data_IF_542110290730
#
_entry.id   IF_542110290730
#
_cell.length_a   1.000
_cell.length_b   1.000
_cell.length_c   1.000
_cell.angle_alpha   90.00
_cell.angle_beta   90.00
_cell.angle_gamma   90.00
#
_symmetry.space_group_name_H-M   'P 1'
#
loop_
_entity.id
_entity.type
_entity.pdbx_description
1 polymer ?
#
# COMPACT_ATOMS: atom_id res chain seq x y z
N UNK A 1 -43.58 -56.18 -35.20
CA UNK A 1 -43.40 -57.67 -34.41
C UNK A 1 -43.85 -57.03 -33.59
N UNK A 2 -45.23 -56.85 -32.93
CA UNK A 2 -46.03 -58.18 -32.15
C UNK A 2 -45.26 -57.57 -30.40
N UNK A 3 -46.55 -57.10 -29.67
CA UNK A 3 -47.72 -57.33 -28.95
C UNK A 3 -47.03 -57.43 -27.34
N UNK A 4 -48.23 -56.78 -26.77
CA UNK A 4 -49.16 -56.84 -25.64
C UNK A 4 -48.69 -57.28 -24.63
N UNK A 5 -49.15 -56.51 -23.92
CA UNK A 5 -50.90 -56.07 -23.00
C UNK A 5 -51.46 -56.26 -21.90
N UNK A 6 -52.00 -55.79 -21.24
CA UNK A 6 -52.88 -56.17 -19.98
C UNK A 6 -52.40 -55.76 -18.64
N UNK A 7 -52.90 -54.64 -17.89
CA UNK A 7 -54.57 -55.21 -17.50
C UNK A 7 -54.68 -55.46 -15.76
N UNK A 8 -54.91 -55.42 -14.76
CA UNK A 8 -55.99 -54.78 -14.63
C UNK A 8 -56.63 -54.50 -13.25
N UNK A 9 -56.26 -53.42 -12.89
CA UNK A 9 -58.23 -53.34 -11.76
C UNK A 9 -57.66 -53.46 -9.65
N UNK A 10 -58.21 -52.24 -9.14
CA UNK A 10 -59.11 -51.98 -8.31
C UNK A 10 -58.72 -52.37 -6.60
N UNK A 11 -59.28 -51.86 -5.89
CA UNK A 11 -59.96 -50.88 -5.37
C UNK A 11 -60.03 -50.68 -3.76
N UNK A 12 -60.42 -49.46 -3.51
CA UNK A 12 -61.49 -48.92 -2.52
C UNK A 12 -60.56 -48.76 -0.92
N UNK A 13 -60.69 -47.51 -0.43
CA UNK A 13 -61.06 -47.08 0.38
C UNK A 13 -61.03 -47.40 2.03
N UNK A 14 -60.27 -46.12 2.87
CA UNK A 14 -61.15 -46.05 3.69
C UNK A 14 -60.70 -45.05 4.31
N UNK A 15 -60.96 -43.74 4.70
CA UNK A 15 -60.91 -42.61 6.65
C UNK A 15 -60.34 -43.08 7.41
N UNK A 16 -59.33 -42.37 7.50
CA UNK A 16 -58.29 -41.86 8.40
C UNK A 16 -58.34 -40.57 9.22
N UNK A 17 -58.59 -39.32 9.47
CA UNK A 17 -58.45 -38.25 10.29
C UNK A 17 -57.34 -38.32 11.20
N UNK A 18 -56.11 -37.72 10.96
CA UNK A 18 -55.33 -37.34 12.39
C UNK A 18 -55.19 -35.88 11.89
N UNK A 19 -55.31 -35.31 13.03
CA UNK A 19 -55.09 -33.79 13.25
C UNK A 19 -53.25 -33.52 12.86
N UNK A 20 -53.17 -32.09 12.47
CA UNK A 20 -51.68 -31.60 12.17
C UNK A 20 -51.19 -31.33 13.60
N UNK A 21 -49.98 -32.25 14.20
CA UNK A 21 -49.25 -31.93 14.93
C UNK A 21 -48.27 -30.33 14.64
N UNK A 22 -48.44 -29.22 15.34
CA UNK A 22 -47.57 -28.82 14.90
C UNK A 22 -45.86 -28.87 15.86
N UNK A 23 -44.97 -28.23 15.63
CA UNK A 23 -43.94 -28.42 16.19
C UNK A 23 -42.41 -29.47 15.17
N UNK A 24 -41.55 -28.80 14.69
CA UNK A 24 -40.97 -29.08 14.06
C UNK A 24 -39.81 -28.10 13.55
N UNK A 25 -39.58 -26.97 13.93
CA UNK A 25 -38.88 -26.13 13.04
C UNK A 25 -37.63 -26.20 12.90
N UNK A 26 -37.21 -26.76 12.08
CA UNK A 26 -36.08 -27.75 11.77
C UNK A 26 -34.26 -26.54 12.27
N UNK A 27 -33.74 -27.14 13.24
CA UNK A 27 -32.64 -26.42 13.75
C UNK A 27 -31.42 -26.48 12.41
N UNK A 28 -32.07 -26.90 11.53
CA UNK A 28 -31.14 -26.35 10.14
C UNK A 28 -31.15 -25.73 9.38
N UNK A 29 -32.20 -24.49 9.74
CA UNK A 29 -32.66 -23.61 9.19
C UNK A 29 -31.68 -21.96 9.71
N UNK A 30 -31.22 -22.64 10.90
CA UNK A 30 -30.90 -21.31 11.61
C UNK A 30 -29.26 -20.92 11.40
N UNK A 31 -29.24 -22.25 11.10
CA UNK A 31 -27.23 -22.66 10.70
C UNK A 31 -26.82 -22.23 9.77
N UNK A 32 -28.11 -22.31 8.12
CA UNK A 32 -27.61 -22.40 6.82
C UNK A 32 -27.95 -20.45 6.94
N UNK A 33 -28.74 -19.69 7.67
CA UNK A 33 -29.31 -18.36 8.24
C UNK A 33 -27.85 -17.60 8.54
N UNK A 34 -27.01 -18.21 9.20
CA UNK A 34 -25.90 -17.34 9.53
C UNK A 34 -24.76 -17.48 8.86
N UNK A 35 -24.50 -18.95 8.15
CA UNK A 35 -23.65 -18.81 7.39
C UNK A 35 -23.29 -18.03 6.25
N UNK A 36 -25.35 -17.75 5.59
CA UNK A 36 -25.34 -17.06 4.18
C UNK A 36 -25.58 -15.54 4.57
N UNK A 37 -25.46 -15.44 5.82
CA UNK A 37 -25.10 -13.90 6.45
C UNK A 37 -23.66 -13.28 6.59
N UNK A 38 -23.07 -14.36 7.18
CA UNK A 38 -21.44 -14.50 7.48
C UNK A 38 -20.85 -13.88 6.08
N UNK A 39 -21.34 -14.64 4.78
CA UNK A 39 -20.82 -14.70 3.57
C UNK A 39 -21.28 -13.32 2.76
N UNK A 40 -22.69 -12.40 3.41
CA UNK A 40 -23.32 -11.63 2.65
C UNK A 40 -22.27 -10.35 2.89
N UNK A 41 -22.15 -10.05 4.31
CA UNK A 41 -21.05 -8.93 4.67
C UNK A 41 -19.74 -9.29 4.10
N UNK A 42 -18.81 -10.86 3.62
CA UNK A 42 -17.97 -10.41 3.42
C UNK A 42 -17.80 -10.55 1.54
N UNK A 43 -19.07 -10.60 0.82
CA UNK A 43 -18.69 -10.49 -0.33
C UNK A 43 -19.41 -8.89 -0.58
N UNK A 44 -20.18 -8.52 0.36
CA UNK A 44 -20.11 -6.89 0.53
C UNK A 44 -19.11 -5.94 0.43
N UNK A 45 -17.89 -6.25 1.42
CA UNK A 45 -16.08 -5.75 1.60
C UNK A 45 -15.58 -6.24 0.35
N UNK A 46 -16.12 -6.99 -0.57
CA UNK A 46 -15.60 -7.14 -1.89
C UNK A 46 -15.88 -6.02 -2.92
N UNK A 47 -17.39 -5.85 -2.53
CA UNK A 47 -18.20 -5.07 -3.75
C UNK A 47 -17.65 -3.46 -3.46
N UNK A 48 -17.23 -3.51 -1.82
CA UNK A 48 -17.12 -2.14 -1.17
C UNK A 48 -15.49 -1.94 -1.94
N UNK A 49 -15.20 -2.86 -2.27
CA UNK A 49 -13.06 -2.41 -2.31
C UNK A 49 -13.39 -2.49 -3.81
N UNK A 50 -13.94 -2.80 -4.65
CA UNK A 50 -14.17 -2.61 -6.10
C UNK A 50 -14.51 -1.58 -6.20
N UNK A 51 -15.62 -0.96 -5.71
CA UNK A 51 -16.36 0.58 -5.43
C UNK A 51 -15.33 1.13 -5.63
N UNK A 52 -14.26 1.13 -4.00
CA UNK A 52 -13.14 2.18 -3.84
C UNK A 52 -11.94 2.13 -4.92
N UNK A 53 -12.10 1.12 -5.45
CA UNK A 53 -11.12 0.71 -6.86
C UNK A 53 -11.54 1.98 -7.35
N UNK A 54 -12.62 1.16 -8.35
CA UNK A 54 -12.67 1.81 -9.95
C UNK A 54 -13.71 2.55 -10.04
N UNK A 55 -14.79 2.84 -8.75
CA UNK A 55 -15.73 4.23 -8.82
C UNK A 55 -14.86 5.52 -7.99
N UNK A 56 -14.60 4.99 -6.95
CA UNK A 56 -13.67 6.39 -5.96
C UNK A 56 -12.10 7.05 -6.58
N UNK A 57 -11.57 5.58 -7.46
CA UNK A 57 -10.24 5.94 -7.48
C UNK A 57 -9.62 5.88 -6.61
N UNK A 58 -9.65 4.95 -6.06
CA UNK A 58 -8.60 4.77 -4.53
C UNK A 58 -7.60 4.04 -5.08
N UNK A 59 -6.12 4.23 -4.35
CA UNK A 59 -4.99 3.53 -4.72
C UNK A 59 -5.11 2.21 -4.16
N UNK A 60 -5.08 0.87 -4.95
CA UNK A 60 -4.37 -0.51 -4.62
C UNK A 60 -4.44 -0.54 -3.24
N UNK A 61 -2.90 0.03 -2.72
CA UNK A 61 -2.71 0.01 -1.50
C UNK A 61 -3.93 0.91 0.03
N UNK A 62 -4.50 1.37 -0.43
CA UNK A 62 -5.54 1.91 0.23
C UNK A 62 -6.86 0.65 0.60
N UNK A 63 -6.90 0.58 -1.16
CA UNK A 63 -8.26 -0.69 -0.79
C UNK A 63 -7.44 -2.05 -0.39
N UNK A 64 -6.78 -2.47 -0.23
CA UNK A 64 -6.09 -3.27 0.13
C UNK A 64 -6.24 -3.68 1.69
N UNK A 65 -5.63 -1.95 2.46
CA UNK A 65 -6.18 -1.83 3.63
C UNK A 65 -7.40 -1.74 4.03
N UNK A 66 -8.32 -1.05 3.64
CA UNK A 66 -9.82 -1.21 3.90
C UNK A 66 -10.54 -2.27 4.06
N UNK A 67 -9.74 -3.23 2.78
CA UNK A 67 -10.80 -4.77 2.57
C UNK A 67 -9.82 -5.50 4.01
N UNK A 68 -8.21 -5.48 4.08
CA UNK A 68 -8.21 -6.46 5.43
C UNK A 68 -8.94 -6.12 6.82
N UNK A 69 -8.43 -4.49 6.74
CA UNK A 69 -9.92 -3.56 8.25
C UNK A 69 -10.83 -4.59 7.90
N UNK A 70 -11.95 -4.70 7.15
CA UNK A 70 -13.08 -4.70 7.07
C UNK A 70 -12.80 -6.39 7.56
N UNK A 71 -12.32 -7.00 6.60
CA UNK A 71 -12.44 -8.66 6.64
C UNK A 71 -12.05 -9.38 8.22
N UNK A 72 -11.02 -7.69 9.00
CA UNK A 72 -11.07 -8.55 9.91
C UNK A 72 -12.00 -7.91 11.19
N UNK A 73 -12.84 -7.19 11.34
CA UNK A 73 -13.78 -6.27 11.86
C UNK A 73 -15.03 -7.87 11.51
N UNK A 74 -14.87 -8.83 10.51
CA UNK A 74 -15.94 -9.20 10.00
C UNK A 74 -15.87 -10.62 11.22
N UNK A 75 -14.88 -10.84 11.51
CA UNK A 75 -14.56 -12.10 12.44
C UNK A 75 -15.17 -11.97 13.53
N UNK A 76 -15.74 -10.65 14.06
CA UNK A 76 -16.51 -10.28 15.33
C UNK A 76 -17.83 -9.61 15.14
N UNK A 77 -18.01 -9.26 13.74
CA UNK A 77 -19.42 -8.93 13.38
C UNK A 77 -19.42 -9.98 11.96
N UNK A 78 -20.23 -10.88 12.52
CA UNK A 78 -20.50 -11.78 11.21
C UNK A 78 -21.65 -11.08 10.15
N UNK A 79 -22.91 -10.37 10.80
CA UNK A 79 -23.91 -9.69 9.69
C UNK A 79 -24.08 -7.99 9.57
N UNK A 80 -24.79 -7.82 8.61
CA UNK A 80 -25.21 -6.39 8.97
C UNK A 80 -26.31 -5.64 9.96
N UNK A 81 -26.93 -7.06 10.68
CA UNK A 81 -27.91 -7.00 11.59
C UNK A 81 -26.78 -6.53 13.36
N UNK A 82 -25.63 -6.95 13.18
CA UNK A 82 -25.00 -6.98 14.40
C UNK A 82 -23.59 -6.03 14.28
N UNK A 83 -23.95 -5.27 12.48
CA UNK A 83 -23.12 -3.94 12.11
C UNK A 83 -23.65 -2.89 12.89
N UNK A 84 -23.49 -2.53 13.99
CA UNK A 84 -23.57 -1.14 15.16
C UNK A 84 -22.60 -0.60 15.57
N UNK A 85 -23.09 0.96 16.04
CA UNK A 85 -21.90 1.74 16.63
C UNK A 85 -21.03 1.28 17.60
N UNK A 86 -21.47 0.13 18.91
CA UNK A 86 -20.97 -0.87 19.72
C UNK A 86 -20.12 -1.54 18.83
N UNK A 87 -20.64 -2.49 18.63
CA UNK A 87 -19.45 -3.54 17.85
C UNK A 87 -18.27 -3.09 16.93
N UNK A 88 -18.73 -1.89 16.33
CA UNK A 88 -17.59 -0.94 16.04
C UNK A 88 -16.50 -0.42 16.81
N UNK A 89 -16.75 0.33 18.01
CA UNK A 89 -15.64 0.41 19.29
C UNK A 89 -15.27 -0.47 19.87
N UNK A 90 -16.34 -1.86 19.94
CA UNK A 90 -15.55 -2.82 20.57
C UNK A 90 -14.66 -3.13 19.89
N UNK A 91 -14.76 -3.80 18.67
CA UNK A 91 -13.32 -3.73 17.37
C UNK A 91 -12.22 -2.52 17.59
N UNK A 92 -12.57 -1.33 17.71
CA UNK A 92 -11.39 -0.75 17.65
C UNK A 92 -10.62 -0.97 18.97
N UNK A 93 -11.72 -1.03 20.28
CA UNK A 93 -11.13 -1.12 21.77
C UNK A 93 -10.09 -2.02 22.18
N UNK A 94 -10.97 -3.40 21.22
CA UNK A 94 -9.38 -4.83 21.23
C UNK A 94 -8.50 -4.16 20.60
N UNK A 95 -8.42 -3.63 19.16
CA UNK A 95 -6.77 -2.81 18.88
C UNK A 95 -6.39 -2.20 19.71
N UNK A 96 -6.83 -1.40 20.42
CA UNK A 96 -5.68 -0.13 21.65
C UNK A 96 -5.54 -1.20 22.39
N UNK A 97 -6.31 -2.39 22.91
CA UNK A 97 -5.55 -3.40 23.96
C UNK A 97 -4.92 -4.31 23.29
N UNK A 98 -4.64 -4.64 21.98
CA UNK A 98 -3.41 -5.31 21.23
C UNK A 98 -2.34 -4.32 21.13
N UNK A 99 -2.24 -2.88 21.59
CA UNK A 99 -1.53 -2.23 21.23
C UNK A 99 -0.92 -1.52 19.78
N UNK A 100 -2.00 -1.63 19.00
CA UNK A 100 -2.05 -1.12 17.50
C UNK A 100 -1.76 0.30 17.31
N UNK A 101 -1.18 0.68 16.86
CA UNK A 101 -0.68 2.25 16.61
C UNK A 101 -1.75 3.06 16.22
N UNK A 102 -1.73 4.42 16.72
CA UNK A 102 -2.57 5.64 16.23
C UNK A 102 -2.79 5.58 14.71
N UNK A 103 -1.69 4.88 14.35
CA UNK A 103 -2.33 5.46 12.28
C UNK A 103 -3.10 4.42 11.80
N UNK A 104 -2.86 3.00 12.39
CA UNK A 104 -3.64 1.45 12.21
C UNK A 104 -4.87 2.17 12.72
N UNK A 105 -5.15 2.54 14.38
CA UNK A 105 -6.75 3.02 14.32
C UNK A 105 -7.17 3.91 13.42
N UNK A 106 -6.41 5.09 13.16
CA UNK A 106 -7.14 6.00 12.55
C UNK A 106 -7.88 5.45 10.92
N UNK A 107 -6.56 4.63 10.47
CA UNK A 107 -7.20 3.87 9.46
C UNK A 107 -8.26 2.90 9.48
N UNK A 108 -8.29 2.25 10.49
CA UNK A 108 -9.48 1.13 10.76
C UNK A 108 -10.92 1.73 10.51
N UNK A 109 -10.85 3.26 11.65
CA UNK A 109 -12.14 4.11 11.37
C UNK A 109 -12.02 4.33 10.44
N UNK A 110 -11.10 5.11 9.33
CA UNK A 110 -11.42 5.45 8.37
C UNK A 110 -12.24 4.49 7.37
N UNK A 111 -11.95 3.54 7.24
CA UNK A 111 -12.34 2.17 6.71
C UNK A 111 -13.65 1.60 6.79
N UNK A 112 -14.00 1.68 8.68
CA UNK A 112 -15.24 1.17 8.61
C UNK A 112 -16.38 2.78 8.74
N UNK A 113 -16.01 4.01 8.57
CA UNK A 113 -16.93 5.10 7.88
C UNK A 113 -17.27 4.94 6.77
N UNK A 114 -16.06 4.58 5.89
CA UNK A 114 -16.50 4.70 4.33
C UNK A 114 -17.37 3.35 3.56
N UNK A 115 -16.93 2.84 4.41
CA UNK A 115 -17.95 1.20 4.15
C UNK A 115 -19.82 1.18 4.84
N UNK A 116 -19.64 1.94 5.69
CA UNK A 116 -21.05 2.19 6.43
C UNK A 116 -21.91 3.24 5.53
N UNK A 117 -21.17 4.45 5.30
CA UNK A 117 -21.49 5.13 4.04
C UNK A 117 -22.18 4.68 2.60
N UNK A 118 -21.45 3.98 2.18
CA UNK A 118 -21.46 2.91 0.82
C UNK A 118 -22.37 1.84 1.43
N UNK A 119 -22.48 1.43 2.64
CA UNK A 119 -23.32 0.22 2.79
C UNK A 119 -24.84 0.78 2.76
N UNK A 120 -25.09 2.16 3.61
CA UNK A 120 -26.01 2.67 3.25
C UNK A 120 -26.85 3.15 1.57
N UNK A 121 -26.13 3.80 1.00
CA UNK A 121 -26.31 3.93 -0.58
C UNK A 121 -26.98 2.82 -1.46
N UNK A 122 -26.02 1.42 -0.97
CA UNK A 122 -26.09 0.07 -1.49
C UNK A 122 -27.80 -0.42 -0.92
N UNK A 123 -28.27 0.24 -0.13
CA UNK A 123 -29.46 -0.23 0.56
C UNK A 123 -28.94 -1.62 1.91
N UNK A 124 -28.36 -1.75 2.34
CA UNK A 124 -27.43 -3.08 2.84
C UNK A 124 -27.87 -2.56 4.53
N UNK A 125 -27.65 -1.08 5.01
CA UNK A 125 -27.77 -0.61 6.27
C UNK A 125 -29.01 0.88 6.15
N UNK A 126 -29.90 0.96 7.40
CA UNK A 126 -30.80 1.67 7.22
C UNK A 126 -30.18 3.42 7.58
N UNK A 127 -29.27 3.21 7.60
CA UNK A 127 -28.86 4.33 8.63
C UNK A 127 -27.03 4.34 8.62
N UNK A 128 -26.02 5.46 8.88
CA UNK A 128 -24.59 5.55 9.16
C UNK A 128 -24.28 5.31 10.46
N UNK A 129 -23.97 4.40 10.80
CA UNK A 129 -24.15 3.57 12.30
C UNK A 129 -22.41 3.84 12.43
N UNK A 130 -21.24 4.52 11.56
CA UNK A 130 -19.92 4.77 11.80
C UNK A 130 -19.92 6.43 11.44
N UNK A 131 -20.72 6.80 11.51
CA UNK A 131 -20.56 8.60 11.66
C UNK A 131 -20.20 9.05 12.37
N UNK A 132 -20.46 8.34 13.88
CA UNK A 132 -20.33 9.14 15.29
C UNK A 132 -18.86 8.31 15.54
N UNK A 133 -18.40 7.56 14.91
CA UNK A 133 -16.98 6.93 15.44
C UNK A 133 -16.05 8.47 15.52
N UNK A 134 -15.34 8.47 16.38
CA UNK A 134 -14.01 9.21 16.67
C UNK A 134 -13.07 8.72 16.25
N UNK A 135 -11.95 9.32 14.87
CA UNK A 135 -10.94 9.02 14.64
C UNK A 135 -9.87 9.86 15.68
N UNK A 136 -8.55 8.62 15.96
CA UNK A 136 -7.85 9.06 16.90
C UNK A 136 -7.16 10.13 16.44
N UNK A 137 -6.81 11.34 17.19
CA UNK A 137 -5.33 12.08 16.92
C UNK A 137 -4.38 11.16 16.57
N UNK A 138 -4.14 11.13 14.91
CA UNK A 138 -2.54 10.67 14.81
C UNK A 138 -1.65 11.56 15.27
N UNK A 139 -0.83 12.24 16.19
CA UNK A 139 0.53 12.95 16.80
C UNK A 139 1.37 13.38 15.53
N UNK A 140 1.12 14.27 15.11
CA UNK A 140 2.28 14.17 13.99
C UNK A 140 3.77 13.90 14.57
N UNK A 141 4.71 12.97 14.45
CA UNK A 141 5.57 12.98 14.75
C UNK A 141 6.57 13.56 13.63
N UNK A 142 7.34 14.47 13.97
CA UNK A 142 8.16 15.22 13.19
C UNK A 142 9.26 14.74 12.41
N UNK A 143 9.46 13.62 11.48
CA UNK A 143 10.78 13.09 11.22
C UNK A 143 11.82 13.51 11.35
N UNK A 144 12.66 12.47 11.94
CA UNK A 144 13.83 12.94 12.48
C UNK A 144 14.63 13.41 10.95
N UNK A 145 15.63 14.70 10.81
CA UNK A 145 16.17 14.97 9.88
C UNK A 145 17.39 14.83 10.33
N UNK A 146 18.14 14.40 9.34
CA UNK A 146 19.74 13.77 9.70
C UNK A 146 20.42 15.01 9.06
N UNK A 147 21.77 15.10 9.94
CA UNK A 147 22.94 16.28 9.81
C UNK A 147 23.30 16.02 8.09
N UNK A 148 24.10 16.52 6.92
CA UNK A 148 24.71 15.94 5.95
C UNK A 148 26.05 14.89 5.76
N UNK A 149 26.15 15.20 7.27
CA UNK A 149 27.81 14.09 7.70
C UNK A 149 27.11 12.70 7.58
N UNK A 150 26.05 12.74 8.74
CA UNK A 150 24.79 11.66 9.43
C UNK A 150 24.11 10.96 8.52
N UNK A 151 23.75 11.80 7.54
CA UNK A 151 23.31 11.34 5.67
C UNK A 151 24.35 10.45 4.97
N UNK A 152 25.55 11.14 4.70
CA UNK A 152 26.68 10.74 4.05
C UNK A 152 27.43 9.45 4.82
N UNK A 153 26.98 9.52 6.07
CA UNK A 153 27.65 8.14 6.36
C UNK A 153 26.27 7.17 6.29
N UNK A 154 25.28 7.37 6.46
CA UNK A 154 24.70 6.23 6.48
C UNK A 154 24.43 5.67 4.93
N UNK A 155 24.71 6.66 4.17
CA UNK A 155 24.59 6.13 2.34
C UNK A 155 25.73 5.50 1.92
N UNK A 156 26.50 5.84 2.59
CA UNK A 156 28.10 5.06 2.32
C UNK A 156 28.94 4.04 3.35
N UNK A 157 27.44 3.66 3.89
CA UNK A 157 27.62 2.48 5.10
C UNK A 157 26.57 1.34 5.22
N UNK A 158 26.50 0.96 3.65
CA UNK A 158 25.55 -0.34 3.22
C UNK A 158 25.84 -1.42 3.88
N UNK A 159 24.76 -2.24 4.53
CA UNK A 159 25.58 -3.28 5.35
C UNK A 159 24.39 -4.49 5.01
N UNK A 160 25.35 -5.38 4.02
CA UNK A 160 25.03 -6.50 3.13
C UNK A 160 26.10 -7.85 3.83
N UNK A 161 25.53 -8.77 3.77
CA UNK A 161 25.83 -10.07 3.93
C UNK A 161 27.19 -10.52 2.83
N UNK A 162 27.04 -10.21 1.59
CA UNK A 162 28.00 -10.03 0.48
C UNK A 162 28.13 -9.05 -0.27
N UNK A 163 29.28 -8.74 -1.30
CA UNK A 163 29.72 -7.92 -2.65
C UNK A 163 28.72 -7.69 -3.04
N UNK A 164 27.76 -8.77 -3.67
CA UNK A 164 27.05 -8.25 -4.74
C UNK A 164 25.90 -7.53 -3.95
N UNK A 165 25.09 -7.81 -2.75
CA UNK A 165 24.17 -7.36 -1.66
C UNK A 165 24.68 -5.71 -1.38
N UNK A 166 26.02 -5.87 -1.25
CA UNK A 166 25.94 -4.53 -0.78
C UNK A 166 26.50 -3.51 -1.58
N UNK A 167 26.48 -4.01 -3.18
CA UNK A 167 26.63 -3.39 -4.71
C UNK A 167 25.14 -2.89 -4.45
N UNK A 168 24.32 -3.61 -4.36
CA UNK A 168 23.16 -3.10 -4.61
C UNK A 168 22.52 -1.79 -4.06
N UNK A 169 22.47 -2.20 -2.59
CA UNK A 169 22.10 -1.62 -1.35
C UNK A 169 22.88 -0.11 -1.21
N UNK A 170 23.76 -0.17 -1.48
CA UNK A 170 24.80 1.17 -1.54
C UNK A 170 23.60 2.00 -2.74
N UNK A 171 23.82 1.52 -4.04
CA UNK A 171 23.20 1.75 -4.86
C UNK A 171 21.75 2.18 -4.60
N UNK A 172 21.30 1.52 -4.22
CA UNK A 172 19.37 2.12 -3.67
C UNK A 172 19.93 3.17 -2.55
N UNK A 173 20.68 2.94 -1.57
CA UNK A 173 20.45 4.08 -0.79
C UNK A 173 21.12 5.61 -1.12
N UNK A 174 21.77 5.45 -2.06
CA UNK A 174 22.22 6.87 -2.60
C UNK A 174 21.48 7.35 -3.48
N UNK A 175 20.66 6.58 -4.44
CA UNK A 175 19.43 6.70 -5.10
C UNK A 175 18.27 7.44 -4.34
N UNK A 176 18.05 6.86 -3.83
CA UNK A 176 17.45 7.19 -2.35
C UNK A 176 17.10 8.42 -1.76
N UNK A 177 18.45 9.08 -1.25
CA UNK A 177 19.24 10.66 -0.85
C UNK A 177 18.91 11.30 -2.10
N UNK A 178 19.95 10.97 -2.96
CA UNK A 178 19.79 11.74 -4.40
C UNK A 178 18.87 12.53 -4.87
N UNK A 179 17.70 11.42 -4.77
CA UNK A 179 16.22 11.99 -5.24
C UNK A 179 15.47 12.08 -4.10
N UNK A 180 14.88 11.36 -3.68
CA UNK A 180 14.43 11.98 -2.34
C UNK A 180 13.06 10.70 -3.12
N UNK A 181 13.14 10.14 -3.81
CA UNK A 181 11.81 9.26 -5.10
C UNK A 181 11.38 8.21 -3.30
N UNK A 182 10.13 8.49 -3.42
CA UNK A 182 9.68 7.03 -2.82
C UNK A 182 10.12 5.73 -3.34
N UNK A 183 9.91 4.90 -2.03
CA UNK A 183 10.16 3.38 -2.18
C UNK A 183 9.39 2.73 -3.21
N UNK A 184 8.32 2.99 -3.57
CA UNK A 184 7.56 2.65 -4.59
C UNK A 184 7.87 2.88 -5.77
N UNK A 185 8.65 3.61 -6.04
CA UNK A 185 9.39 4.69 -6.86
C UNK A 185 10.36 3.81 -7.52
N UNK A 186 11.47 3.69 -6.55
CA UNK A 186 12.51 3.15 -6.47
C UNK A 186 12.38 1.54 -7.04
N UNK A 187 11.39 0.77 -6.30
CA UNK A 187 11.07 -0.51 -6.45
C UNK A 187 10.75 -1.03 -8.18
N UNK A 188 9.97 0.28 -8.13
CA UNK A 188 9.66 0.07 -9.74
C UNK A 188 10.23 0.43 -11.06
N UNK A 189 11.30 1.27 -11.11
CA UNK A 189 11.82 1.52 -11.91
C UNK A 189 12.69 0.21 -12.05
N UNK A 190 12.74 0.52 -14.06
CA UNK A 190 13.63 0.07 -15.03
C UNK A 190 14.68 0.40 -15.65
N UNK A 191 15.39 -0.40 -16.13
CA UNK A 191 16.48 -0.29 -16.77
C UNK A 191 16.48 1.58 -17.81
N UNK A 192 15.39 0.84 -18.66
CA UNK A 192 15.32 2.04 -19.36
C UNK A 192 14.61 3.86 -19.29
N UNK A 193 14.27 3.92 -17.55
CA UNK A 193 13.85 4.73 -16.81
C UNK A 193 15.33 5.28 -16.27
N UNK A 194 16.56 4.90 -16.32
CA UNK A 194 17.62 5.36 -15.97
C UNK A 194 18.46 6.07 -17.10
N UNK A 195 18.62 7.52 -17.10
CA UNK A 195 19.48 8.02 -18.38
C UNK A 195 21.01 8.60 -17.06
N UNK A 196 22.48 7.59 -17.28
CA UNK A 196 23.18 7.52 -16.26
C UNK A 196 23.81 8.51 -17.10
N UNK A 197 24.39 8.89 -17.96
CA UNK A 197 24.71 9.94 -18.56
C UNK A 197 24.51 11.27 -18.46
N UNK A 198 22.93 11.52 -18.23
CA UNK A 198 22.18 12.52 -18.04
C UNK A 198 21.79 12.96 -16.73
N UNK A 199 22.63 11.40 -15.93
CA UNK A 199 22.24 11.82 -14.37
C UNK A 199 20.54 11.87 -14.21
N UNK A 200 19.93 11.15 -14.44
CA UNK A 200 18.26 11.18 -14.58
C UNK A 200 17.30 10.02 -14.50
N UNK A 201 16.41 9.97 -13.57
CA UNK A 201 15.83 8.98 -13.26
C UNK A 201 14.07 9.22 -13.81
N UNK A 202 13.71 8.46 -14.18
CA UNK A 202 12.27 8.93 -14.97
C UNK A 202 10.97 7.75 -13.52
N UNK A 203 10.56 8.56 -12.93
CA UNK A 203 9.52 8.14 -11.69
C UNK A 203 8.11 7.88 -12.17
N UNK A 204 7.71 6.91 -11.58
CA UNK A 204 6.04 6.74 -12.36
C UNK A 204 5.86 6.79 -10.35
N UNK A 205 4.49 8.29 -10.27
CA UNK A 205 4.11 8.06 -9.01
C UNK A 205 2.46 7.52 -9.18
N UNK A 206 1.74 8.32 -8.10
CA UNK A 206 0.29 8.10 -8.12
C UNK A 206 -0.20 8.26 -8.95
N UNK A 207 -1.34 7.08 -9.53
CA UNK A 207 -2.31 7.75 -10.92
C UNK A 207 -1.37 7.91 -12.03
N UNK A 208 -0.42 7.04 -12.05
CA UNK A 208 0.45 6.73 -13.30
C UNK A 208 1.21 8.41 -13.89
N UNK A 209 1.46 9.00 -13.11
CA UNK A 209 2.25 10.19 -13.21
C UNK A 209 3.37 10.41 -13.51
N UNK A 210 4.05 10.58 -14.43
CA UNK A 210 5.51 10.37 -14.55
C UNK A 210 6.24 11.81 -14.09
N UNK A 211 7.47 11.95 -13.59
CA UNK A 211 8.45 12.73 -13.40
C UNK A 211 10.04 12.43 -13.55
N UNK A 212 10.57 13.16 -14.33
CA UNK A 212 12.24 13.52 -14.24
C UNK A 212 13.11 13.66 -13.02
N UNK A 213 13.62 13.28 -12.24
CA UNK A 213 14.49 13.14 -11.27
C UNK A 213 16.04 13.25 -11.69
N UNK A 214 16.46 14.28 -10.83
CA UNK A 214 18.13 14.29 -11.30
C UNK A 214 18.72 14.05 -10.40
N UNK A 215 19.91 13.02 -10.16
CA UNK A 215 20.61 12.56 -9.10
C UNK A 215 22.16 12.89 -9.22
N UNK A 216 22.85 12.91 -8.51
CA UNK A 216 25.00 13.80 -8.41
C UNK A 216 25.39 12.15 -8.86
N UNK A 217 26.84 12.75 -8.89
CA UNK A 217 27.81 11.77 -9.17
C UNK A 217 27.74 10.43 -8.28
N UNK A 218 27.84 10.87 -7.17
CA UNK A 218 27.59 9.41 -6.15
C UNK A 218 26.83 8.70 -6.34
N UNK A 219 25.52 9.03 -6.49
CA UNK A 219 24.05 8.00 -7.15
C UNK A 219 24.70 7.29 -8.32
N UNK A 220 25.08 8.04 -9.54
CA UNK A 220 25.89 7.45 -11.12
C UNK A 220 26.98 6.72 -10.83
N UNK A 221 27.65 6.50 -10.01
CA UNK A 221 28.89 5.80 -9.94
C UNK A 221 28.09 4.55 -8.73
N UNK A 222 27.73 4.69 -7.69
CA UNK A 222 27.15 3.68 -7.15
C UNK A 222 26.03 2.72 -8.15
N UNK A 223 25.33 3.12 -9.25
CA UNK A 223 24.55 2.50 -9.94
C UNK A 223 25.48 1.90 -11.02
N UNK A 224 26.04 2.56 -12.00
CA UNK A 224 26.91 1.97 -12.45
C UNK A 224 27.70 0.82 -12.24
N UNK A 225 28.25 0.64 -10.86
CA UNK A 225 29.36 -0.46 -10.38
C UNK A 225 28.02 -1.15 -10.16
N UNK A 226 26.95 -1.13 -9.13
CA UNK A 226 25.91 -2.18 -9.30
C UNK A 226 25.53 -2.68 -10.45
N UNK A 227 25.04 -1.83 -11.71
CA UNK A 227 24.15 -2.38 -13.29
C UNK A 227 25.74 -3.14 -13.59
N UNK A 228 26.98 -2.93 -13.72
CA UNK A 228 28.27 -3.43 -14.46
C UNK A 228 28.44 -4.47 -13.45
N UNK A 229 28.55 -4.57 -12.35
CA UNK A 229 29.44 -5.95 -11.88
C UNK A 229 28.45 -6.59 -10.18
N UNK A 230 27.14 -6.35 -10.18
CA UNK A 230 26.72 -6.74 -9.41
C UNK A 230 25.07 -7.54 -9.60
N UNK A 231 24.33 -6.53 -10.94
CA UNK A 231 23.14 -6.73 -11.42
C UNK A 231 22.87 -8.34 -11.70
N UNK A 232 23.68 -8.57 -12.64
CA UNK A 232 24.20 -9.55 -13.80
C UNK A 232 24.06 -11.01 -12.50
N UNK A 233 24.30 -11.05 -11.36
CA UNK A 233 24.91 -12.00 -10.72
C UNK A 233 23.40 -12.69 -9.65
N UNK A 234 22.68 -11.72 -9.88
CA UNK A 234 21.25 -11.45 -9.07
C UNK A 234 20.12 -11.78 -10.07
N UNK A 235 19.86 -10.69 -10.87
CA UNK A 235 18.98 -10.75 -12.09
C UNK A 235 18.73 -11.97 -12.74
N UNK A 236 17.48 -12.64 -12.55
CA UNK A 236 16.71 -13.50 -13.53
C UNK A 236 16.18 -12.38 -14.56
N UNK A 237 15.06 -12.97 -15.60
CA UNK A 237 14.24 -12.52 -16.82
C UNK A 237 13.73 -11.13 -16.18
N UNK A 238 14.42 -9.89 -15.96
CA UNK A 238 13.57 -8.83 -15.39
C UNK A 238 14.45 -7.59 -16.51
N UNK A 239 13.43 -6.71 -16.32
CA UNK A 239 13.93 -5.32 -16.70
C UNK A 239 13.96 -3.96 -15.15
N UNK A 240 13.73 -4.97 -14.07
CA UNK A 240 13.89 -3.99 -13.45
C UNK A 240 15.69 -3.90 -12.30
N UNK A 241 15.65 -2.09 -12.24
CA UNK A 241 16.94 -2.05 -12.27
C UNK A 241 17.63 -2.68 -10.63
N UNK A 242 16.43 -2.91 -9.73
CA UNK A 242 17.05 -3.03 -8.49
C UNK A 242 15.79 -4.70 -8.41
N UNK A 243 16.76 -5.56 -8.07
CA UNK A 243 16.64 -7.43 -7.92
C UNK A 243 16.82 -7.51 -6.35
N UNK A 244 15.82 -8.29 -5.98
CA UNK A 244 15.75 -9.24 -4.52
C UNK A 244 16.26 -10.53 -5.02
N UNK A 245 16.53 -11.04 -3.81
CA UNK A 245 17.03 -12.19 -3.80
C UNK A 245 16.51 -13.71 -4.46
N UNK A 246 15.19 -13.95 -5.55
CA UNK A 246 15.28 -14.72 -6.32
C UNK A 246 15.12 -14.17 -7.15
N UNK A 247 15.91 -12.97 -7.48
CA UNK A 247 16.20 -12.53 -8.91
C UNK A 247 14.81 -11.69 -9.95
N UNK A 248 13.71 -11.69 -9.03
CA UNK A 248 12.81 -10.83 -9.66
C UNK A 248 13.12 -9.07 -8.68
N UNK A 249 12.18 -8.63 -9.21
CA UNK A 249 11.80 -7.20 -8.97
C UNK A 249 12.15 -7.20 -7.82
N UNK A 250 12.53 -6.20 -6.66
CA UNK A 250 13.05 -5.92 -5.45
C UNK A 250 11.23 -5.55 -4.79
N UNK A 251 11.36 -6.10 -4.00
CA UNK A 251 10.14 -5.61 -3.28
C UNK A 251 10.56 -4.53 -1.94
N UNK A 252 9.27 -3.64 -1.82
CA UNK A 252 9.36 -2.20 -1.17
C UNK A 252 10.08 -2.94 0.69
N UNK A 253 9.15 -3.78 0.79
CA UNK A 253 10.00 -4.46 2.20
C UNK A 253 11.40 -4.80 2.64
N UNK A 254 12.01 -4.98 1.35
CA UNK A 254 13.42 -5.59 1.53
C UNK A 254 14.20 -3.96 1.32
N UNK A 255 13.59 -2.91 0.53
CA UNK A 255 14.40 -1.94 0.11
C UNK A 255 14.24 -1.05 2.06
N UNK A 256 13.25 -1.04 2.65
CA UNK A 256 12.68 -0.79 4.14
C UNK A 256 13.70 -1.37 4.75
N UNK A 257 14.19 -2.62 4.70
CA UNK A 257 14.92 -3.34 5.59
C UNK A 257 16.31 -2.96 5.31
N UNK A 258 16.82 -2.10 4.36
CA UNK A 258 18.24 -1.57 4.08
C UNK A 258 18.29 -0.60 4.62
N UNK A 259 17.03 0.18 4.43
CA UNK A 259 17.11 1.95 5.01
C UNK A 259 17.54 1.72 6.57
N UNK A 260 16.61 0.91 6.93
CA UNK A 260 16.62 0.64 8.73
C UNK A 260 18.18 0.15 8.72
N UNK A 261 18.68 -0.88 8.52
CA UNK A 261 20.30 -1.43 8.56
C UNK A 261 20.92 -0.76 8.70
N UNK A 262 21.31 0.48 7.53
CA UNK A 262 22.26 1.31 7.46
C UNK A 262 21.88 2.22 8.58
N UNK A 263 20.43 2.37 8.79
CA UNK A 263 20.31 3.34 10.13
C UNK A 263 20.61 3.38 11.65
N UNK A 264 20.52 1.86 11.64
CA UNK A 264 20.89 1.05 12.64
C UNK A 264 22.57 1.13 13.04
N UNK A 265 23.56 0.88 12.33
CA UNK A 265 24.65 0.84 11.89
C UNK A 265 25.53 2.65 12.34
N UNK A 266 24.82 3.24 11.73
CA UNK A 266 24.95 4.87 12.32
C UNK A 266 24.30 5.66 13.14
N UNK A 267 24.15 4.56 14.16
CA UNK A 267 22.68 5.34 14.95
C UNK A 267 21.32 6.14 14.86
N UNK A 268 21.39 6.12 13.72
CA UNK A 268 20.13 6.99 13.38
C UNK A 268 18.76 5.76 13.51
N UNK A 269 18.78 5.38 14.62
CA UNK A 269 17.87 4.55 14.97
C UNK A 269 16.31 5.13 14.78
N UNK A 270 15.25 4.00 14.47
CA UNK A 270 13.97 4.80 14.13
C UNK A 270 14.33 5.50 12.70
N UNK A 271 14.68 5.62 11.69
CA UNK A 271 15.32 6.34 10.55
C UNK A 271 14.54 5.44 9.32
N UNK A 272 13.15 5.64 8.71
CA UNK A 272 12.61 5.02 7.56
C UNK A 272 12.96 6.16 6.19
N UNK A 273 12.49 4.92 5.29
CA UNK A 273 12.88 5.71 4.29
C UNK A 273 11.64 7.03 3.58
N UNK A 274 11.19 7.25 4.71
CA UNK A 274 10.13 8.45 4.75
C UNK A 274 11.19 9.52 5.44
N UNK A 275 11.76 9.28 6.23
CA UNK A 275 12.43 10.06 6.75
C UNK A 275 13.81 10.25 6.24
N UNK A 276 14.07 9.76 5.49
CA UNK A 276 15.18 9.90 4.88
C UNK A 276 15.17 10.78 3.35
N UNK A 277 13.59 10.56 2.66
CA UNK A 277 13.35 11.34 1.71
C UNK A 277 13.02 12.98 2.43
N UNK A 278 12.24 13.26 3.61
CA UNK A 278 12.36 14.35 4.53
C UNK A 278 13.89 15.23 4.18
N UNK A 279 14.63 14.07 4.97
CA UNK A 279 16.05 14.47 5.17
C UNK A 279 17.03 14.99 3.92
N UNK A 280 16.60 14.07 2.77
CA UNK A 280 17.03 14.82 1.55
C UNK A 280 16.54 16.37 0.69
N UNK A 281 15.10 16.64 1.59
CA UNK A 281 14.15 17.41 1.01
C UNK A 281 14.54 18.83 1.87
N UNK A 282 14.93 18.50 2.92
CA UNK A 282 15.67 19.46 3.96
C UNK A 282 16.63 19.86 3.53
N UNK A 283 17.88 19.32 3.00
CA UNK A 283 19.00 19.22 2.43
C UNK A 283 19.07 20.52 1.50
N UNK A 284 18.00 20.15 0.34
CA UNK A 284 18.12 20.53 -0.79
C UNK A 284 17.27 21.83 -0.77
N UNK A 285 16.68 22.28 0.36
CA UNK A 285 16.18 23.70 0.66
C UNK A 285 17.40 24.33 1.82
N UNK A 286 18.09 24.18 2.49
CA UNK A 286 19.18 24.20 2.93
C UNK A 286 20.63 25.33 2.16
N UNK A 287 20.48 24.09 0.80
CA UNK A 287 21.33 24.44 0.04
C UNK A 287 20.95 25.37 -1.13
N UNK A 288 19.94 26.17 -0.77
CA UNK A 288 19.24 27.24 -1.48
C UNK A 288 18.23 26.99 -2.36
N UNK A 289 17.49 25.70 -2.29
CA UNK A 289 16.73 25.67 -3.97
C UNK A 289 15.23 25.76 -3.30
N UNK A 290 14.89 26.57 -4.11
CA UNK A 290 13.26 27.09 -4.67
C UNK A 290 12.35 25.99 -3.77
N UNK A 291 11.14 26.17 -2.36
CA UNK A 291 10.49 25.70 -2.33
C UNK A 291 9.36 24.21 -3.37
N UNK A 292 9.35 25.42 -4.65
CA UNK A 292 8.45 24.84 -5.83
C UNK A 292 9.16 24.13 -6.52
N UNK A 293 10.51 24.06 -6.70
CA UNK A 293 11.54 23.22 -7.26
C UNK A 293 11.44 21.99 -6.11
N UNK A 294 11.66 22.14 -4.98
CA UNK A 294 11.87 20.84 -4.29
C UNK A 294 10.73 20.19 -4.01
N UNK A 295 9.27 20.61 -4.26
CA UNK A 295 8.05 19.63 -4.26
C UNK A 295 7.37 19.45 -5.63
N UNK A 296 8.50 19.76 -6.62
CA UNK A 296 8.13 19.58 -8.26
C UNK A 296 9.27 17.94 -8.39
N UNK A 297 10.49 18.14 -7.56
CA UNK A 297 11.00 16.84 -7.23
C UNK A 297 10.55 15.62 -6.66
N UNK A 298 9.79 16.23 -5.69
CA UNK A 298 9.14 14.96 -4.50
C UNK A 298 8.05 14.73 -5.15
N UNK A 299 7.23 15.41 -6.10
CA UNK A 299 5.53 15.03 -6.82
C UNK A 299 4.82 15.22 -5.70
N UNK A 300 4.71 16.51 -5.18
CA UNK A 300 3.65 16.77 -3.83
C UNK A 300 2.61 17.00 -5.31
N UNK A 301 1.73 16.45 -4.96
CA UNK A 301 0.12 16.46 -6.10
C UNK A 301 -0.29 17.72 -5.61
N UNK A 302 -0.67 18.45 -4.57
CA UNK A 302 -1.65 19.61 -4.51
C UNK A 302 -1.31 20.84 -5.16
N UNK A 303 -0.61 20.97 -5.94
CA UNK A 303 -0.40 22.38 -7.43
C UNK A 303 -1.29 21.15 -8.23
N UNK A 304 -2.35 21.53 -8.92
CA UNK A 304 -2.58 21.22 -9.85
C UNK A 304 -1.80 21.96 -11.65
N UNK A 305 -0.52 21.05 -11.89
CA UNK A 305 -0.26 21.54 -12.90
C UNK A 305 0.16 19.96 -13.74
N UNK A 306 -0.50 19.61 -14.49
CA UNK A 306 0.15 18.84 -16.25
C UNK A 306 1.59 19.55 -16.49
N UNK A 307 2.27 20.07 -16.14
CA UNK A 307 3.37 20.66 -16.79
C UNK A 307 4.12 19.54 -17.51
N UNK A 308 4.21 19.30 -19.04
CA UNK A 308 4.89 18.44 -19.64
C UNK A 308 5.96 19.03 -19.53
N UNK A 309 6.67 17.92 -18.64
CA UNK A 309 8.32 18.20 -18.22
C UNK A 309 9.40 18.27 -19.96
N UNK A 310 9.06 19.72 -20.62
CA UNK A 310 10.32 19.52 -21.49
C UNK A 310 11.89 19.33 -21.15
N UNK A 311 12.74 19.38 -21.99
CA UNK A 311 14.30 19.23 -22.08
C UNK A 311 14.61 20.56 -20.83
N UNK A 312 14.43 21.58 -21.18
CA UNK A 312 14.53 23.07 -20.38
C UNK A 312 13.97 22.87 -18.85
N UNK A 313 12.95 22.43 -18.44
CA UNK A 313 12.73 21.74 -17.18
C UNK A 313 13.52 20.83 -16.46
N UNK A 314 14.20 19.78 -17.16
CA UNK A 314 14.67 18.62 -16.71
C UNK A 314 16.27 19.77 -16.35
N UNK A 315 17.18 20.18 -17.36
CA UNK A 315 18.04 20.72 -17.19
C UNK A 315 18.09 21.70 -16.07
N UNK A 316 17.03 22.42 -15.62
CA UNK A 316 16.43 23.73 -14.44
C UNK A 316 16.96 22.97 -13.61
N UNK A 317 16.28 21.69 -13.31
CA UNK A 317 16.33 20.91 -12.19
C UNK A 317 17.12 20.17 -11.32
N UNK A 318 18.52 19.69 -12.66
CA UNK A 318 19.86 19.49 -12.47
C UNK A 318 20.62 20.76 -12.24
N UNK A 319 20.77 21.92 -12.64
CA UNK A 319 20.98 23.01 -12.46
C UNK A 319 21.11 22.98 -10.69
N UNK A 320 19.68 23.46 -10.12
CA UNK A 320 19.27 23.45 -8.88
C UNK A 320 19.89 22.56 -7.89
N UNK A 321 19.27 21.22 -8.56
CA UNK A 321 20.08 20.17 -7.77
C UNK A 321 21.44 20.35 -7.59
N UNK A 322 22.49 20.39 -8.65
CA UNK A 322 23.79 20.68 -9.12
C UNK A 322 24.29 21.54 -7.77
N UNK A 323 23.36 22.46 -7.16
CA UNK A 323 24.37 23.88 -6.64
C UNK A 323 23.74 23.67 -4.60
N UNK A 324 22.51 22.70 -4.55
CA UNK A 324 21.82 22.42 -3.69
C UNK A 324 22.00 21.29 -3.02
N UNK A 325 22.10 20.39 -3.55
CA UNK A 325 22.30 19.21 -2.46
C UNK A 325 24.06 18.55 -2.57
N UNK A 326 24.12 18.17 -1.28
CA UNK A 326 25.48 17.97 -0.95
C UNK A 326 26.47 16.90 -1.07
N UNK A 327 25.42 16.11 -2.30
CA UNK A 327 26.43 14.68 -2.91
C UNK A 327 25.92 15.18 -4.68
N UNK A 328 25.24 16.15 -4.84
CA UNK A 328 25.59 16.51 -6.26
C UNK A 328 26.76 16.49 -7.31
#
# INVERSE_FOLDING_TARGET
MRYEDRNDKRRCARHGNVEPSATGVDSWDMTRSAEELSGQLVEAIEDFAEHQLLIRGRSQATVKGYRSDLRDLARSVPDFASFDLNALRAWLGEAVTAGKSRATLARRTAAARAFSTWAVREGHLGSDVAARLVTPKVGKHLPKVLGENEAGELVGNAVSADEVHFLRDSAMLELLYATGMRVAELAGLDIGDLDLRRQTARVTGKGNKQRVVPFGEAAADALRTWLDKGRSQLAGETEAVFVGTRGGRIDQRQVRRVVEKAAQVTGANGLSPHSLRHTAATHLLEGGADLRVVQELLGHSSLQTTQVYTHVSAQRLKDVYSKAHPRA
#
